data_IF_114384924443
#
_entry.id   IF_114384924443
#
_cell.length_a   1.000
_cell.length_b   1.000
_cell.length_c   1.000
_cell.angle_alpha   90.00
_cell.angle_beta   90.00
_cell.angle_gamma   90.00
#
_symmetry.space_group_name_H-M   'P 1'
#
loop_
_entity.id
_entity.type
_entity.pdbx_description
1 polymer ?
#
# COMPACT_ATOMS: atom_id res chain seq x y z
N UNK A 1 14.60 -8.77 -1.30
CA UNK A 1 14.48 -8.12 -0.66
C UNK A 1 14.98 -6.61 -0.57
N UNK A 2 16.06 -6.26 -0.66
CA UNK A 2 17.15 -5.42 -0.88
C UNK A 2 16.09 -4.05 -2.32
N UNK A 3 16.32 -5.18 -3.42
CA UNK A 3 15.34 -4.48 -4.74
C UNK A 3 14.28 -3.68 -3.90
N UNK A 4 13.55 -4.29 -3.28
CA UNK A 4 11.89 -3.94 -2.77
C UNK A 4 12.25 -2.95 -1.88
N UNK A 5 13.35 -2.75 -1.00
CA UNK A 5 13.40 -1.80 0.00
C UNK A 5 13.95 -0.72 -0.64
N UNK A 6 14.90 -1.07 -1.46
CA UNK A 6 15.77 0.44 -1.98
C UNK A 6 14.70 1.34 -2.87
N UNK A 7 13.63 0.14 -3.35
CA UNK A 7 12.44 1.25 -4.20
C UNK A 7 11.69 1.88 -3.35
N UNK A 8 10.59 1.33 -2.37
CA UNK A 8 10.46 1.72 -1.67
C UNK A 8 10.67 2.87 -0.58
N UNK A 9 11.84 2.79 -0.13
CA UNK A 9 12.66 4.33 0.26
C UNK A 9 12.78 5.41 -0.54
N UNK A 10 12.99 5.11 -1.71
CA UNK A 10 13.36 5.88 -2.85
C UNK A 10 11.54 6.59 -2.51
N UNK A 11 10.46 5.93 -3.00
CA UNK A 11 9.21 6.25 -3.11
C UNK A 11 8.81 6.96 -2.05
N UNK A 12 9.54 6.62 -0.74
CA UNK A 12 8.58 6.94 0.43
C UNK A 12 9.33 8.18 0.95
N UNK A 13 10.60 7.70 1.24
CA UNK A 13 11.47 8.37 2.03
C UNK A 13 11.26 10.09 1.63
N UNK A 14 11.16 11.22 2.69
CA UNK A 14 11.35 12.53 2.45
C UNK A 14 9.78 13.06 1.87
N UNK A 15 8.95 11.96 2.28
CA UNK A 15 7.23 12.27 1.44
C UNK A 15 6.68 13.04 3.12
N UNK A 16 5.76 14.10 2.97
CA UNK A 16 5.02 14.36 4.01
C UNK A 16 3.49 14.21 4.21
N UNK A 17 2.89 13.36 5.82
CA UNK A 17 1.82 12.79 5.03
C UNK A 17 0.98 14.05 5.09
N UNK A 18 -0.29 14.21 4.68
CA UNK A 18 -1.03 15.76 4.54
C UNK A 18 -2.67 15.25 5.10
N UNK A 19 -2.72 14.13 4.78
CA UNK A 19 -3.86 13.42 4.88
C UNK A 19 -3.88 12.22 5.03
N UNK A 20 -5.17 11.11 6.26
CA UNK A 20 -5.39 10.30 6.25
C UNK A 20 -6.90 9.92 6.30
N UNK A 21 -7.75 8.79 5.64
CA UNK A 21 -8.44 8.56 5.89
C UNK A 21 -9.35 7.13 5.41
N UNK A 22 -10.08 6.85 6.43
CA UNK A 22 -10.59 5.20 5.43
C UNK A 22 -11.42 5.41 4.50
N UNK A 23 -11.82 4.45 3.52
CA UNK A 23 -12.01 4.35 2.71
C UNK A 23 -13.72 4.66 2.79
N UNK A 24 -14.98 4.76 1.77
CA UNK A 24 -15.92 4.48 1.90
C UNK A 24 -15.77 2.99 1.48
N UNK A 25 -17.31 2.42 1.41
CA UNK A 25 -17.62 1.01 0.78
C UNK A 25 -17.41 1.14 -0.59
N UNK A 26 -17.38 2.13 -1.43
CA UNK A 26 -17.98 2.20 -3.06
C UNK A 26 -16.59 2.20 -3.32
N UNK A 27 -15.20 3.38 -2.51
CA UNK A 27 -13.79 3.50 -2.78
C UNK A 27 -13.21 2.23 -2.48
N UNK A 28 -13.53 0.92 -1.29
CA UNK A 28 -12.52 -0.03 -1.09
C UNK A 28 -13.20 -1.46 -2.26
N UNK A 29 -14.50 -0.90 -2.83
CA UNK A 29 -15.36 -2.07 -3.95
C UNK A 29 -14.38 -1.68 -5.11
N UNK A 30 -13.97 -0.44 -5.42
CA UNK A 30 -13.17 -0.03 -6.49
C UNK A 30 -11.66 -0.64 -6.69
N UNK A 31 -11.34 -1.01 -5.39
CA UNK A 31 -9.64 -0.92 -5.21
C UNK A 31 -9.71 -2.68 -5.21
N UNK A 32 -10.23 -3.37 -4.33
CA UNK A 32 -10.20 -4.67 -3.69
C UNK A 32 -11.22 -5.42 -3.60
N UNK A 33 -12.27 -5.40 -4.46
CA UNK A 33 -13.40 -6.13 -4.77
C UNK A 33 -14.12 -6.80 -3.42
N UNK A 34 -13.65 -6.81 -2.51
CA UNK A 34 -14.45 -7.19 -0.95
C UNK A 34 -15.01 -6.40 -0.17
N UNK A 35 -15.52 -6.89 0.81
CA UNK A 35 -16.88 -6.04 1.79
C UNK A 35 -16.11 -6.64 3.38
N UNK A 36 -14.87 -6.52 3.58
CA UNK A 36 -15.08 -7.32 4.73
C UNK A 36 -14.29 -5.99 5.49
N UNK A 37 -14.26 -4.65 5.04
CA UNK A 37 -14.16 -3.78 6.18
C UNK A 37 -13.12 -2.53 5.10
N UNK A 38 -13.12 -1.43 5.61
CA UNK A 38 -12.42 -0.09 5.12
C UNK A 38 -11.32 -0.41 5.17
N UNK A 39 -10.27 0.14 4.19
CA UNK A 39 -8.85 -0.03 4.43
C UNK A 39 -8.79 1.62 4.57
N UNK A 40 -7.39 1.44 5.70
CA UNK A 40 -6.83 3.44 5.86
C UNK A 40 -6.49 4.04 4.39
N UNK A 41 -6.31 5.10 4.32
CA UNK A 41 -5.64 5.63 2.40
C UNK A 41 -5.02 6.53 3.52
N UNK A 42 -3.28 6.71 3.25
CA UNK A 42 -2.43 7.76 3.45
C UNK A 42 -2.11 8.83 2.60
N UNK A 43 -2.32 10.18 2.78
CA UNK A 43 -1.75 10.90 1.24
C UNK A 43 -0.80 11.09 1.65
N UNK A 44 0.30 11.91 0.50
CA UNK A 44 1.07 12.49 0.56
C UNK A 44 1.29 13.92 0.28
N UNK A 45 2.17 14.79 0.30
CA UNK A 45 1.88 16.06 -0.23
C UNK A 45 2.28 16.13 -1.99
N UNK A 46 2.55 15.10 -2.45
CA UNK A 46 2.88 15.54 -3.73
C UNK A 46 1.51 15.01 -4.47
N UNK A 47 0.86 14.49 -4.02
CA UNK A 47 -0.63 13.73 -4.45
C UNK A 47 -0.53 12.39 -4.72
N UNK A 48 0.38 11.59 -4.05
CA UNK A 48 0.31 10.17 -4.32
C UNK A 48 -0.10 9.74 -2.93
N UNK A 49 -0.64 8.20 -2.60
CA UNK A 49 -1.07 7.77 -1.77
C UNK A 49 -0.77 6.47 -1.24
N UNK A 50 -0.84 6.01 -0.43
CA UNK A 50 -0.39 4.33 -0.16
C UNK A 50 -1.45 3.57 0.69
N UNK A 51 -1.89 2.70 0.51
CA UNK A 51 -2.82 1.91 1.30
C UNK A 51 -2.81 0.50 1.69
N UNK A 52 -2.59 -0.27 2.42
CA UNK A 52 -2.55 -1.65 3.11
C UNK A 52 -3.22 -2.40 2.22
N UNK A 53 -3.40 -3.45 1.87
CA UNK A 53 -4.11 -5.04 1.84
C UNK A 53 -3.43 -5.93 2.59
N UNK A 54 -4.09 -6.93 2.85
CA UNK A 54 -3.97 -8.10 3.57
C UNK A 54 -4.40 -9.19 2.11
N UNK A 55 -4.11 -10.36 2.44
CA UNK A 55 -4.46 -11.92 2.07
C UNK A 55 -5.85 -12.12 2.00
N UNK A 56 -6.91 -12.72 1.27
CA UNK A 56 -8.03 -13.39 1.54
C UNK A 56 -8.18 -13.64 2.67
N UNK A 57 -6.96 -14.80 2.83
CA UNK A 57 -6.97 -15.47 4.29
C UNK A 57 -6.28 -15.65 5.29
N UNK A 58 -6.01 -14.08 5.30
CA UNK A 58 -5.57 -13.41 6.75
C UNK A 58 -4.14 -13.66 7.03
N UNK A 59 -3.92 -14.72 6.07
CA UNK A 59 -2.01 -14.86 6.49
C UNK A 59 -0.96 -13.92 6.11
N UNK A 60 -0.27 -13.32 7.27
CA UNK A 60 0.73 -13.03 6.49
C UNK A 60 0.21 -11.08 6.70
N UNK A 61 1.70 -10.58 6.16
CA UNK A 61 1.45 -8.66 6.31
C UNK A 61 0.34 -8.29 5.07
N UNK A 62 0.17 -8.79 4.30
CA UNK A 62 -0.28 -8.41 3.01
C UNK A 62 0.83 -7.79 2.38
N UNK A 63 0.06 -6.74 1.42
CA UNK A 63 0.76 -5.75 0.49
C UNK A 63 0.44 -4.29 0.72
N UNK A 64 1.60 -3.63 0.12
CA UNK A 64 0.95 -1.72 0.35
C UNK A 64 0.64 -1.49 -1.03
N UNK A 65 -0.16 -1.24 -1.46
CA UNK A 65 -0.60 -0.20 -2.73
C UNK A 65 -0.78 1.19 -2.80
N UNK A 66 0.25 1.77 -3.87
CA UNK A 66 0.52 2.82 -3.95
C UNK A 66 -0.01 3.10 -5.42
N UNK A 67 0.34 4.76 -5.44
CA UNK A 67 -0.19 5.32 -6.82
C UNK A 67 1.06 5.58 -8.07
N UNK A 68 2.04 5.33 -7.09
CA UNK A 68 3.35 5.20 -7.90
C UNK A 68 3.05 4.25 -9.17
N UNK A 69 3.59 4.73 -10.37
CA UNK A 69 3.65 3.76 -11.66
C UNK A 69 4.96 3.29 -11.45
N UNK A 70 6.18 3.41 -11.12
CA UNK A 70 7.10 3.02 -11.12
C UNK A 70 7.10 1.76 -9.81
N UNK A 71 6.66 1.66 -8.56
CA UNK A 71 6.52 0.50 -7.66
C UNK A 71 5.15 0.56 -7.07
N UNK A 72 3.89 0.11 -7.80
CA UNK A 72 2.68 0.40 -7.57
C UNK A 72 2.25 -0.71 -6.40
N UNK A 73 3.13 -1.73 -6.12
CA UNK A 73 3.28 -2.34 -5.13
C UNK A 73 4.27 -2.64 -4.15
N UNK A 74 4.37 -2.55 -3.08
CA UNK A 74 5.26 -2.73 -2.23
C UNK A 74 5.22 -4.22 -1.39
N UNK A 75 5.32 -5.29 -1.64
CA UNK A 75 5.25 -6.41 -1.40
C UNK A 75 5.23 -7.14 -0.12
N UNK A 76 5.17 -8.22 0.72
CA UNK A 76 5.52 -8.63 1.59
C UNK A 76 6.89 -9.82 0.69
N UNK A 77 7.50 -10.12 1.53
CA UNK A 77 8.57 -10.99 0.22
C UNK A 77 9.20 -11.72 1.37
N UNK A 78 9.69 -12.89 0.67
CA UNK A 78 10.41 -13.99 1.16
C UNK A 78 11.62 -14.16 1.92
N UNK A 79 11.61 -14.61 2.84
CA UNK A 79 13.05 -14.50 3.17
C UNK A 79 14.38 -14.98 2.77
N UNK A 80 13.58 -15.81 1.51
CA UNK A 80 14.14 -16.63 0.69
C UNK A 80 15.08 -15.46 -0.51
N UNK A 81 14.21 -14.76 -0.84
CA UNK A 81 14.47 -13.38 -1.78
C UNK A 81 15.19 -12.77 -2.02
N UNK A 82 16.11 -12.85 -0.79
CA UNK A 82 17.43 -11.70 -0.42
C UNK A 82 18.69 -12.23 -0.98
#
# INVERSE_FOLDING_TARGET
>A
TKRWGDEAKEFLVGKKIVDVYYHTKKQNEEIFFDDYGSNVRIVFDDGHWITASRDDEGNGSGVIFTTSKEIPTIPTCSYDDE
#
